data_IF_140341467089
#
_entry.id   IF_140341467089
#
_cell.length_a   1.000
_cell.length_b   1.000
_cell.length_c   1.000
_cell.angle_alpha   90.00
_cell.angle_beta   90.00
_cell.angle_gamma   90.00
#
_symmetry.space_group_name_H-M   'P 1'
#
loop_
_entity.id
_entity.type
_entity.pdbx_description
1 polymer ?
#
# COMPACT_ATOMS: atom_id res chain seq x y z
N UNK A 1 -13.37 -15.98 2.75
CA UNK A 1 -12.42 -15.36 1.68
C UNK A 1 -11.53 -15.18 3.03
N UNK A 2 -9.96 -15.29 2.83
CA UNK A 2 -8.94 -15.35 3.93
C UNK A 2 -8.76 -13.39 3.89
N UNK A 3 -8.68 -13.04 4.94
CA UNK A 3 -8.58 -11.79 5.72
C UNK A 3 -7.38 -11.07 4.54
N UNK A 4 -6.61 -11.55 4.71
CA UNK A 4 -5.39 -10.82 3.34
C UNK A 4 -5.66 -10.87 2.06
N UNK A 5 -6.45 -11.63 1.34
CA UNK A 5 -6.94 -11.68 0.11
C UNK A 5 -8.04 -10.68 0.20
N UNK A 6 -8.92 -10.10 0.89
CA UNK A 6 -9.85 -9.28 0.90
C UNK A 6 -8.54 -7.56 1.10
N UNK A 7 -7.62 -7.64 2.05
CA UNK A 7 -7.04 -6.75 1.68
C UNK A 7 -6.35 -6.56 0.60
N UNK A 8 -5.46 -7.26 -0.26
CA UNK A 8 -4.89 -7.31 -1.52
C UNK A 8 -6.06 -6.93 -2.43
N UNK A 9 -7.35 -7.38 -2.33
CA UNK A 9 -8.12 -6.86 -3.71
C UNK A 9 -8.54 -5.14 -3.19
N UNK A 10 -8.61 -4.58 -1.75
CA UNK A 10 -8.92 -3.38 -1.33
C UNK A 10 -7.67 -2.40 -2.25
N UNK A 11 -6.32 -3.03 -1.97
CA UNK A 11 -5.53 -2.77 -2.35
C UNK A 11 -5.17 -2.24 -3.75
N UNK A 12 -5.47 -3.21 -4.46
CA UNK A 12 -5.80 -3.30 -5.85
C UNK A 12 -6.27 -2.58 -6.04
N UNK A 13 -7.52 -2.65 -5.86
CA UNK A 13 -8.77 -1.79 -6.61
C UNK A 13 -8.85 -0.16 -5.94
N UNK A 14 -7.64 0.22 -5.25
CA UNK A 14 -7.11 1.36 -5.06
C UNK A 14 -5.89 1.77 -5.89
N UNK A 15 -5.14 0.97 -6.01
CA UNK A 15 -4.11 0.97 -7.42
C UNK A 15 -4.88 1.46 -8.81
N UNK A 16 -5.69 0.34 -9.22
CA UNK A 16 -6.57 1.22 -10.37
C UNK A 16 -7.23 2.39 -10.56
N UNK A 17 -7.66 2.72 -9.39
CA UNK A 17 -8.30 4.09 -9.09
C UNK A 17 -7.38 4.75 -9.77
N UNK A 18 -5.98 5.14 -9.14
CA UNK A 18 -4.80 5.41 -9.40
C UNK A 18 -4.65 6.10 -11.09
N UNK A 19 -5.32 5.26 -11.74
CA UNK A 19 -5.06 5.46 -13.17
C UNK A 19 -5.97 6.23 -13.81
N UNK A 20 -7.26 6.11 -13.10
CA UNK A 20 -8.72 7.49 -13.56
C UNK A 20 -8.35 8.88 -13.64
N UNK A 21 -8.77 9.36 -14.81
CA UNK A 21 -8.42 10.71 -15.06
C UNK A 21 -8.72 12.05 -13.76
N UNK A 22 -9.91 11.85 -13.40
CA UNK A 22 -10.13 11.98 -12.27
C UNK A 22 -10.11 11.72 -10.45
N UNK A 23 -9.02 11.15 -10.40
CA UNK A 23 -8.38 10.58 -9.62
C UNK A 23 -8.22 11.38 -8.02
N UNK A 24 -8.91 11.39 -6.53
CA UNK A 24 -8.03 12.23 -5.80
C UNK A 24 -7.19 11.46 -5.19
N UNK A 25 -6.01 11.71 -5.51
CA UNK A 25 -4.76 10.85 -4.92
C UNK A 25 -4.54 10.76 -3.70
N UNK A 26 -4.84 12.05 -2.91
CA UNK A 26 -4.44 11.90 -1.37
C UNK A 26 -5.36 11.41 -0.63
N UNK A 27 -6.79 10.96 -1.17
CA UNK A 27 -8.13 9.93 -0.66
C UNK A 27 -7.25 8.64 -0.52
N UNK A 28 -7.10 8.39 -1.73
CA UNK A 28 -6.35 6.95 -2.30
C UNK A 28 -5.03 6.90 -1.48
N UNK A 29 -3.85 7.59 -1.13
CA UNK A 29 -2.60 7.40 0.41
C UNK A 29 -3.60 7.29 1.67
N UNK A 30 -4.50 8.11 1.72
CA UNK A 30 -5.42 8.09 3.32
C UNK A 30 -6.00 6.26 3.43
N UNK A 31 -6.77 6.10 2.33
CA UNK A 31 -7.43 4.84 2.37
C UNK A 31 -6.24 3.62 2.23
N UNK A 32 -5.06 4.16 1.81
CA UNK A 32 -4.30 2.72 1.64
C UNK A 32 -2.96 2.75 3.13
N UNK A 33 -3.41 3.63 3.91
CA UNK A 33 -2.48 4.00 4.90
C UNK A 33 -3.92 3.69 6.35
N UNK A 34 -4.72 3.65 6.04
CA UNK A 34 -5.77 3.36 6.82
C UNK A 34 -6.03 1.96 6.84
N UNK A 35 -5.67 1.30 5.77
CA UNK A 35 -5.45 0.32 5.67
C UNK A 35 -4.17 -0.60 6.28
N UNK A 36 -3.13 -0.27 5.97
CA UNK A 36 -1.89 -0.33 7.00
C UNK A 36 -1.95 -0.50 7.77
N UNK A 37 -2.37 0.36 8.48
CA UNK A 37 -2.75 0.86 10.12
C UNK A 37 -3.81 -0.60 10.63
N UNK A 38 -4.35 -0.54 10.46
CA UNK A 38 -5.47 -1.69 10.70
C UNK A 38 -5.40 -3.08 10.62
N UNK A 39 -4.36 -3.36 9.95
CA UNK A 39 -3.98 -4.36 9.66
C UNK A 39 -2.11 -4.54 9.91
N UNK A 40 -2.17 -5.30 11.27
CA UNK A 40 -0.39 -5.78 11.38
C UNK A 40 0.18 -6.31 10.34
N UNK A 41 -0.36 -7.69 9.99
CA UNK A 41 0.39 -8.17 8.90
C UNK A 41 1.01 -7.60 7.79
N UNK A 42 -0.38 -6.79 7.50
CA UNK A 42 0.14 -5.87 6.34
C UNK A 42 1.36 -4.73 6.52
N UNK A 43 1.31 -3.63 7.64
CA UNK A 43 1.92 -3.35 8.56
C UNK A 43 3.40 -3.95 8.74
N UNK A 44 3.57 -4.79 8.39
CA UNK A 44 4.89 -6.11 9.13
C UNK A 44 5.39 -5.48 7.12
N UNK A 45 4.88 -6.34 6.44
CA UNK A 45 5.12 -6.35 5.44
C UNK A 45 5.58 -4.68 4.86
N UNK A 46 4.40 -3.70 4.83
CA UNK A 46 5.07 -2.20 4.55
C UNK A 46 6.51 -2.15 5.17
N UNK A 47 6.55 -1.78 6.98
CA UNK A 47 8.00 -1.83 7.04
C UNK A 47 9.00 -2.63 6.66
N UNK A 48 8.97 -3.56 6.12
CA UNK A 48 10.19 -4.50 5.56
C UNK A 48 10.13 -4.54 4.22
N UNK A 49 9.57 -3.99 3.54
CA UNK A 49 9.33 -3.86 1.77
C UNK A 49 9.75 -2.30 1.65
N UNK A 50 9.66 -0.88 2.65
CA UNK A 50 10.08 0.26 2.64
C UNK A 50 11.11 0.74 3.46
N UNK A 51 11.65 -0.52 4.20
CA UNK A 51 12.72 0.21 5.16
C UNK A 51 13.83 0.61 5.20
N UNK A 52 14.45 0.57 3.80
CA UNK A 52 15.76 1.34 3.22
C UNK A 52 15.23 2.87 3.41
N UNK A 53 13.77 3.57 2.50
CA UNK A 53 13.07 4.63 2.46
C UNK A 53 12.66 4.98 4.52
N UNK A 54 12.34 4.27 4.95
CA UNK A 54 11.81 4.63 5.77
C UNK A 54 13.41 4.79 7.16
N UNK A 55 14.37 4.19 6.56
CA UNK A 55 16.00 4.76 7.43
C UNK A 55 16.24 5.58 6.66
N UNK A 56 16.16 6.18 5.43
CA UNK A 56 16.55 7.11 4.89
C UNK A 56 15.75 8.71 5.05
N UNK A 57 14.92 8.52 4.91
CA UNK A 57 14.09 9.80 5.26
C UNK A 57 13.34 9.54 6.67
N UNK A 58 13.84 10.89 7.39
CA UNK A 58 13.60 10.75 8.98
C UNK A 58 11.58 11.26 9.19
N UNK A 59 11.17 11.29 8.59
CA UNK A 59 9.33 11.18 8.06
C UNK A 59 9.18 9.50 7.99
N UNK A 60 8.64 8.86 9.01
CA UNK A 60 8.49 7.03 8.40
C UNK A 60 6.95 6.86 8.31
N UNK A 61 6.27 8.11 7.49
CA UNK A 61 4.77 8.37 6.82
C UNK A 61 4.84 6.78 5.77
N UNK A 62 4.00 6.08 5.97
CA UNK A 62 3.47 5.16 4.71
C UNK A 62 3.05 6.06 3.69
N UNK A 63 3.21 5.71 2.66
CA UNK A 63 2.76 6.72 1.21
C UNK A 63 3.18 8.39 1.64
N UNK A 64 4.08 9.16 1.35
CA UNK A 64 4.33 10.77 1.62
C UNK A 64 3.52 11.62 0.41
N UNK A 65 3.70 10.44 -0.49
CA UNK A 65 3.42 11.61 -1.67
C UNK A 65 2.82 11.25 -2.57
N UNK A 66 1.88 12.32 -3.16
CA UNK A 66 0.24 11.96 -4.43
C UNK A 66 1.16 11.64 -5.55
N UNK A 67 2.59 12.28 -6.21
CA UNK A 67 3.46 11.79 -6.70
C UNK A 67 3.92 10.35 -6.81
N UNK A 68 3.89 9.29 -5.75
CA UNK A 68 4.56 8.03 -5.69
C UNK A 68 3.23 6.96 -5.59
N UNK A 69 2.00 7.48 -5.23
CA UNK A 69 1.30 6.55 -4.86
C UNK A 69 1.08 5.32 -5.27
N UNK A 70 1.06 5.39 -7.13
CA UNK A 70 0.89 4.31 -7.87
C UNK A 70 1.68 3.28 -7.95
N UNK A 71 3.38 3.86 -7.79
CA UNK A 71 4.19 2.93 -7.51
C UNK A 71 4.08 2.23 -5.97
N UNK A 72 4.20 3.53 -5.26
CA UNK A 72 4.17 2.60 -3.42
C UNK A 72 2.76 0.93 -3.66
N UNK A 73 1.74 1.48 -4.08
CA UNK A 73 0.55 1.07 -3.94
C UNK A 73 1.05 -0.39 -4.99
N UNK A 74 1.76 -0.37 -6.00
CA UNK A 74 2.43 -1.51 -6.86
C UNK A 74 3.28 -2.14 -6.30
N UNK A 75 3.79 -1.53 -5.57
CA UNK A 75 5.38 -2.49 -4.63
C UNK A 75 4.53 -3.33 -3.22
N UNK A 76 3.68 -2.67 -2.86
CA UNK A 76 3.39 -3.06 -1.26
C UNK A 76 2.04 -4.14 -1.97
N UNK A 77 1.35 -4.42 -2.70
CA UNK A 77 0.83 -5.09 -3.19
C UNK A 77 1.08 -6.15 -3.94
N UNK A 78 2.58 -6.25 -4.77
CA UNK A 78 3.11 -7.22 -4.88
C UNK A 78 4.10 -7.65 -3.78
N UNK A 79 4.50 -6.94 -2.55
CA UNK A 79 4.89 -8.00 -1.76
C UNK A 79 4.37 -8.68 -0.66
N UNK A 80 2.91 -7.99 -0.48
CA UNK A 80 1.81 -9.18 -0.01
C UNK A 80 1.54 -10.33 -0.77
N UNK A 81 1.17 -10.08 -2.21
CA UNK A 81 1.17 -11.34 -2.94
C UNK A 81 2.11 -12.50 -2.84
N UNK A 82 3.51 -11.98 -2.59
CA UNK A 82 4.96 -12.73 -2.78
C UNK A 82 4.38 -13.45 -0.93
N UNK A 83 4.08 -12.72 -0.34
CA UNK A 83 4.72 -13.32 1.24
C UNK A 83 3.45 -14.38 1.39
N UNK A 84 2.15 -13.73 0.66
CA UNK A 84 0.87 -14.50 1.06
C UNK A 84 0.20 -15.68 0.06
N UNK A 85 0.80 -15.89 -0.94
CA UNK A 85 0.65 -16.77 -2.28
C UNK A 85 -0.43 -16.17 -2.51
N UNK A 86 -1.13 -14.90 -3.06
CA UNK A 86 -2.37 -15.11 -3.27
C UNK A 86 -2.20 -15.17 -5.07
N UNK A 87 -2.93 -15.93 -5.79
CA UNK A 87 -3.34 -16.10 -7.09
C UNK A 87 -3.71 -15.23 -7.67
#
# INVERSE_FOLDING_TARGET
MSEMKDVYNKLSNLLDATNERSTNRFLIMKQANDLIKDNSAVRDIFLEEFKSEIENYLDQHPFESAQHVENDLRRLIQAIRKKHQID
#
